data_IF_725136823697
#
_entry.id   IF_725136823697
#
_cell.length_a   1.000
_cell.length_b   1.000
_cell.length_c   1.000
_cell.angle_alpha   90.00
_cell.angle_beta   90.00
_cell.angle_gamma   90.00
#
_symmetry.space_group_name_H-M   'P 1'
#
loop_
_entity.id
_entity.type
_entity.pdbx_description
1 polymer ?
#
# COMPACT_ATOMS: atom_id res chain seq x y z
N UNK A 1 0.48 -15.08 -34.58
CA UNK A 1 1.22 -15.21 -33.49
C UNK A 1 0.53 -13.55 -33.25
N UNK A 2 -0.22 -13.64 -31.78
CA UNK A 2 -0.80 -11.98 -31.27
C UNK A 2 0.20 -10.73 -31.40
N UNK A 3 0.11 -10.30 -32.50
CA UNK A 3 0.70 -9.05 -32.68
C UNK A 3 0.57 -8.14 -31.44
N UNK A 4 -0.45 -7.97 -30.54
CA UNK A 4 -0.89 -7.20 -29.27
C UNK A 4 -0.13 -7.56 -27.98
N UNK A 5 0.59 -6.62 -27.34
CA UNK A 5 0.52 -6.77 -26.36
C UNK A 5 -0.16 -6.44 -25.28
N UNK A 6 -1.20 -7.12 -24.07
CA UNK A 6 -1.86 -6.51 -23.29
C UNK A 6 -1.08 -6.82 -22.04
N UNK A 7 -2.40 -5.35 -21.06
CA UNK A 7 -1.73 -5.48 -19.54
C UNK A 7 -3.10 -5.48 -19.16
N UNK A 8 -3.34 -6.83 -18.10
CA UNK A 8 -4.71 -6.68 -17.21
C UNK A 8 -4.23 -6.21 -16.16
N UNK A 9 -4.13 -4.83 -15.43
CA UNK A 9 -4.28 -3.80 -14.37
C UNK A 9 -5.26 -3.47 -13.95
N UNK A 10 -6.52 -4.21 -13.59
CA UNK A 10 -7.73 -4.07 -12.81
C UNK A 10 -7.30 -3.72 -11.16
N UNK A 11 -8.39 -2.57 -10.00
CA UNK A 11 -8.41 -2.60 -9.30
C UNK A 11 -9.27 -3.55 -8.76
N UNK A 12 -9.46 -3.91 -7.08
CA UNK A 12 -10.52 -5.12 -6.51
C UNK A 12 -11.88 -4.57 -6.91
N UNK A 13 -12.61 -5.43 -7.19
CA UNK A 13 -14.59 -5.44 -7.38
C UNK A 13 -14.55 -5.48 -5.55
N UNK A 14 -14.42 -4.60 -4.56
CA UNK A 14 -15.06 -4.93 -3.13
C UNK A 14 -16.22 -5.37 -2.80
N UNK A 15 -16.30 -6.82 -2.58
CA UNK A 15 -16.87 -7.50 -2.01
C UNK A 15 -17.15 -8.92 -2.80
N UNK A 16 -16.73 -8.92 -4.22
CA UNK A 16 -16.84 -9.39 -5.17
C UNK A 16 -15.25 -10.26 -5.64
N UNK A 17 -13.94 -9.70 -6.44
CA UNK A 17 -13.09 -9.88 -6.80
C UNK A 17 -11.87 -9.08 -5.93
N UNK A 18 -11.34 -10.13 -5.59
CA UNK A 18 -9.59 -9.49 -5.26
C UNK A 18 -8.70 -8.57 -6.43
N UNK A 19 -7.95 -7.59 -6.63
CA UNK A 19 -7.75 -7.03 -7.76
C UNK A 19 -6.25 -7.78 -8.77
N UNK A 20 -6.02 -9.13 -7.67
CA UNK A 20 -5.30 -10.31 -8.02
C UNK A 20 -6.20 -11.53 -8.96
N UNK A 21 -7.44 -11.94 -8.53
CA UNK A 21 -8.19 -12.64 -9.19
C UNK A 21 -9.03 -11.57 -10.48
N UNK A 22 -9.43 -10.60 -10.22
CA UNK A 22 -10.02 -9.48 -11.43
C UNK A 22 -8.54 -9.44 -12.41
N UNK A 23 -7.43 -9.53 -12.07
CA UNK A 23 -6.56 -9.52 -13.15
C UNK A 23 -6.43 -10.78 -13.87
N UNK A 24 -6.69 -11.65 -13.26
CA UNK A 24 -6.27 -13.23 -13.73
C UNK A 24 -7.37 -13.51 -14.71
N UNK A 25 -8.80 -12.95 -14.60
CA UNK A 25 -9.96 -13.20 -14.77
C UNK A 25 -9.68 -12.10 -16.53
N UNK A 26 -9.28 -11.25 -16.53
CA UNK A 26 -9.28 -10.59 -17.60
C UNK A 26 -7.66 -10.78 -18.17
N UNK A 27 -6.72 -11.26 -17.90
CA UNK A 27 -5.41 -11.85 -18.80
C UNK A 27 -6.17 -13.26 -19.43
N UNK A 28 -6.93 -14.01 -18.67
CA UNK A 28 -7.50 -15.10 -19.21
C UNK A 28 -8.09 -14.85 -20.47
N UNK A 29 -9.20 -13.78 -20.49
CA UNK A 29 -10.03 -13.43 -21.70
C UNK A 29 -8.55 -12.79 -22.88
N UNK A 30 -7.57 -12.04 -22.35
CA UNK A 30 -6.81 -11.41 -23.28
C UNK A 30 -6.11 -12.22 -23.99
N UNK A 31 -5.99 -13.10 -23.37
CA UNK A 31 -4.73 -14.56 -24.00
C UNK A 31 -5.56 -15.21 -25.33
N UNK A 32 -6.86 -14.76 -25.39
CA UNK A 32 -7.37 -15.24 -27.03
C UNK A 32 -6.58 -14.12 -28.25
N UNK A 33 -6.48 -13.22 -27.38
CA UNK A 33 -6.08 -12.32 -28.70
C UNK A 33 -5.02 -11.52 -28.74
N UNK A 34 -4.33 -11.59 -27.54
CA UNK A 34 -2.79 -10.56 -26.95
C UNK A 34 -2.03 -11.49 -26.49
N UNK A 35 -0.57 -11.78 -26.09
CA UNK A 35 0.09 -11.74 -24.67
C UNK A 35 -0.07 -10.64 -23.93
N UNK A 36 -0.89 -11.52 -22.85
CA UNK A 36 -1.32 -10.67 -21.58
C UNK A 36 -0.56 -10.70 -20.49
N UNK A 37 0.07 -9.69 -19.88
CA UNK A 37 0.67 -9.23 -18.31
C UNK A 37 -0.32 -9.39 -17.17
N UNK A 38 -0.14 -9.91 -16.08
CA UNK A 38 -0.96 -9.51 -15.16
C UNK A 38 -0.19 -8.55 -14.24
N UNK A 39 -0.91 -7.14 -14.25
CA UNK A 39 -0.72 -6.02 -13.33
C UNK A 39 -1.56 -5.72 -11.93
N UNK A 40 -2.11 -6.36 -11.15
CA UNK A 40 -3.44 -5.74 -10.11
C UNK A 40 -2.71 -4.71 -9.22
N UNK A 41 -3.60 -3.89 -9.34
CA UNK A 41 -3.52 -2.63 -8.86
C UNK A 41 -4.50 -2.35 -7.55
N UNK A 42 -4.04 -1.25 -7.04
CA UNK A 42 -4.62 -0.87 -5.07
C UNK A 42 -4.68 0.60 -4.98
N UNK A 43 -5.41 1.46 -4.30
CA UNK A 43 -5.28 2.46 -4.05
C UNK A 43 -5.01 3.02 -2.60
N UNK A 44 -4.71 2.22 -1.81
CA UNK A 44 -4.21 2.18 -0.28
C UNK A 44 -5.52 1.69 0.76
N UNK A 45 -6.70 1.21 -0.21
CA UNK A 45 -7.19 -0.05 0.61
C UNK A 45 -7.53 -1.24 1.10
N UNK A 46 -7.86 -1.71 1.52
CA UNK A 46 -7.97 -3.34 1.74
C UNK A 46 -7.60 -3.74 0.76
N UNK A 47 -6.26 -4.78 1.10
CA UNK A 47 -5.73 -5.62 -0.18
C UNK A 47 -4.34 -4.96 -0.70
N UNK A 48 -4.48 -4.05 -0.13
CA UNK A 48 -2.78 -3.07 -0.74
C UNK A 48 -1.93 -3.86 -0.74
N UNK A 49 -1.54 -4.46 0.63
CA UNK A 49 -0.26 -4.90 0.47
C UNK A 49 -0.22 -6.14 0.23
N UNK A 50 -0.83 -6.92 -0.63
CA UNK A 50 -1.00 -8.20 -1.17
C UNK A 50 -0.57 -7.94 -2.79
N UNK A 51 -1.28 -6.85 -2.87
CA UNK A 51 -0.44 -6.38 -4.17
C UNK A 51 0.74 -5.82 -4.45
N UNK A 52 1.22 -4.87 -3.12
CA UNK A 52 2.69 -5.24 -3.51
C UNK A 52 3.50 -5.88 -3.19
N UNK A 53 3.21 -7.10 -2.22
CA UNK A 53 4.07 -8.07 -2.32
C UNK A 53 3.77 -9.01 -3.61
N UNK A 54 3.02 -9.08 -4.28
CA UNK A 54 3.10 -9.59 -5.65
C UNK A 54 3.88 -9.50 -6.64
N UNK A 55 3.75 -7.65 -6.51
CA UNK A 55 4.99 -7.24 -7.63
C UNK A 55 6.68 -6.50 -7.00
N UNK A 56 6.72 -6.69 -5.46
CA UNK A 56 7.94 -6.07 -5.03
C UNK A 56 8.42 -7.41 -4.13
N UNK A 57 7.41 -8.45 -3.54
CA UNK A 57 8.23 -9.35 -2.73
C UNK A 57 8.30 -8.80 -1.52
N UNK A 58 9.09 -9.23 -0.73
CA UNK A 58 9.19 -8.73 1.35
C UNK A 58 8.87 -10.27 1.78
N UNK A 59 8.61 -9.80 2.87
CA UNK A 59 8.40 -10.53 3.92
C UNK A 59 7.30 -10.22 4.57
N UNK A 60 6.08 -10.96 5.17
CA UNK A 60 5.38 -10.83 5.62
C UNK A 60 5.52 -11.30 7.47
N UNK A 61 4.78 -10.02 8.36
CA UNK A 61 5.55 -9.80 9.97
C UNK A 61 3.94 -10.06 10.41
N UNK A 62 3.83 -10.99 11.00
CA UNK A 62 2.43 -10.97 12.18
C UNK A 62 2.56 -10.11 13.59
N UNK A 63 1.53 -9.88 13.51
CA UNK A 63 1.52 -8.57 15.31
C UNK A 63 -0.01 -8.85 16.11
N UNK A 64 0.36 -8.88 16.78
CA UNK A 64 -1.27 -9.06 18.22
C UNK A 64 -1.54 -7.21 18.10
N UNK A 65 -2.74 -6.96 17.71
CA UNK A 65 -3.56 -5.45 17.91
C UNK A 65 -5.00 -6.08 18.58
N UNK A 66 -5.79 -4.44 18.76
CA UNK A 66 -7.14 -4.66 19.46
C UNK A 66 -7.29 -4.26 17.86
N UNK A 67 -8.64 -4.94 17.48
CA UNK A 67 -9.75 -4.33 16.08
C UNK A 67 -10.81 -3.10 16.78
N UNK A 68 -11.39 -2.37 15.93
CA UNK A 68 -12.00 -0.78 15.89
C UNK A 68 -12.81 -1.17 17.03
N UNK A 69 -13.38 -2.49 17.88
CA UNK A 69 -14.21 -2.28 19.13
C UNK A 69 -13.42 -3.25 20.16
N UNK A 70 -12.12 -3.49 20.51
CA UNK A 70 -11.28 -3.35 21.46
C UNK A 70 -10.84 -5.14 21.36
N UNK A 71 -11.06 -5.28 20.50
CA UNK A 71 -11.15 -7.07 20.60
C UNK A 71 -9.96 -7.59 20.02
N UNK A 72 -9.28 -8.59 20.39
CA UNK A 72 -7.81 -9.16 20.05
C UNK A 72 -7.74 -9.83 18.50
N UNK A 73 -6.75 -9.14 17.83
CA UNK A 73 -6.65 -9.41 16.61
C UNK A 73 -5.34 -10.20 16.26
N UNK A 74 -5.21 -10.75 14.93
CA UNK A 74 -3.64 -10.95 14.57
C UNK A 74 -3.96 -9.95 13.00
N UNK A 75 -2.55 -8.80 13.08
CA UNK A 75 -2.94 -8.21 11.93
C UNK A 75 -1.78 -8.50 10.93
N UNK A 76 -1.25 -8.30 9.99
CA UNK A 76 -0.20 -8.14 9.29
C UNK A 76 0.04 -7.06 8.77
N UNK A 77 1.78 -6.96 8.28
CA UNK A 77 2.30 -5.88 7.54
C UNK A 77 3.51 -6.55 6.82
N UNK A 78 3.81 -5.99 5.83
CA UNK A 78 5.05 -6.23 4.89
C UNK A 78 6.16 -5.81 5.01
N UNK A 79 7.81 -6.25 5.21
CA UNK A 79 8.29 -5.51 5.15
C UNK A 79 8.89 -5.69 3.75
N UNK A 80 9.46 -4.59 3.25
CA UNK A 80 9.35 -4.49 1.66
C UNK A 80 11.66 -4.45 1.94
N UNK A 81 11.79 -4.95 0.52
CA UNK A 81 13.55 -5.26 0.49
C UNK A 81 13.98 -3.78 -0.03
N UNK A 82 13.67 -2.94 0.07
CA UNK A 82 14.14 -1.64 0.64
C UNK A 82 14.29 -0.83 1.81
N UNK A 83 14.13 -1.90 2.65
CA UNK A 83 13.57 -1.29 4.14
C UNK A 83 12.41 -0.11 4.52
N UNK A 84 11.17 -0.30 3.42
CA UNK A 84 9.93 0.22 3.83
C UNK A 84 9.34 -0.77 4.47
N UNK A 85 8.83 -0.79 5.49
CA UNK A 85 7.81 -1.25 6.23
C UNK A 85 6.47 -0.61 5.83
N UNK A 86 5.26 -1.29 5.09
CA UNK A 86 4.26 -1.19 4.48
C UNK A 86 2.75 -1.97 5.63
N UNK A 87 2.33 -1.07 6.04
CA UNK A 87 0.74 -1.10 6.99
C UNK A 87 -0.30 -0.85 6.21
N UNK A 88 -1.45 -1.74 6.19
CA UNK A 88 -2.82 -1.38 5.82
C UNK A 88 -4.03 -1.13 6.86
N UNK A 89 -4.57 -0.26 7.58
CA UNK A 89 -4.88 0.27 8.30
C UNK A 89 -6.13 -1.06 8.73
N UNK A 90 -6.93 -1.59 7.41
CA UNK A 90 -7.64 -2.43 7.46
C UNK A 90 -7.42 -3.93 8.24
N UNK A 91 -5.80 -4.26 7.67
CA UNK A 91 -5.15 -5.17 8.67
C UNK A 91 -6.09 -5.01 10.16
N UNK A 92 -5.78 -3.96 10.87
CA UNK A 92 -6.25 -3.81 12.26
C UNK A 92 -7.72 -3.83 12.59
N UNK A 93 -7.96 -3.22 12.12
CA UNK A 93 -9.45 -2.21 12.09
C UNK A 93 -10.51 -2.20 11.17
N UNK A 94 -10.83 -3.87 10.09
CA UNK A 94 -11.50 -3.73 9.00
C UNK A 94 -12.72 -3.21 9.15
N UNK A 95 -13.23 -2.68 7.76
CA UNK A 95 -14.71 -2.54 8.24
C UNK A 95 -15.82 -3.54 8.15
N UNK A 96 -16.37 -4.00 8.75
CA UNK A 96 -17.28 -5.09 9.20
C UNK A 96 -18.85 -4.25 8.92
N UNK A 97 -19.66 -4.71 7.42
CA UNK A 97 -20.91 -4.45 7.34
C UNK A 97 -21.59 -4.89 8.06
N UNK A 98 -21.70 -6.06 8.89
CA UNK A 98 -22.30 -6.42 10.10
C UNK A 98 -22.38 -5.79 11.92
N UNK A 99 -21.67 -4.74 11.75
CA UNK A 99 -21.48 -4.01 13.01
C UNK A 99 -20.85 -2.60 12.55
N UNK A 100 -21.59 -1.99 12.31
CA UNK A 100 -21.69 -0.37 12.17
C UNK A 100 -21.85 0.54 13.45
N UNK A 101 -20.99 0.82 14.10
CA UNK A 101 -20.43 1.76 15.40
C UNK A 101 -19.46 2.69 15.07
N UNK A 102 -19.82 3.80 14.54
CA UNK A 102 -18.48 4.56 14.24
C UNK A 102 -18.39 5.52 15.44
N UNK A 103 -19.39 5.56 16.87
CA UNK A 103 -18.94 6.23 17.54
C UNK A 103 -18.23 5.36 18.66
N UNK A 104 -18.49 4.26 18.74
CA UNK A 104 -17.87 3.02 19.28
C UNK A 104 -16.02 2.55 18.61
N UNK A 105 -15.99 2.69 17.83
CA UNK A 105 -14.62 2.39 16.72
C UNK A 105 -13.79 3.15 17.04
N UNK A 106 -12.53 2.06 17.75
CA UNK A 106 -11.05 2.96 17.72
C UNK A 106 -10.12 2.75 16.86
N UNK A 107 -9.69 3.67 16.57
CA UNK A 107 -7.92 3.60 15.66
C UNK A 107 -7.01 2.87 16.63
N UNK A 108 -7.14 2.49 17.49
CA UNK A 108 -6.16 2.04 18.37
C UNK A 108 -5.19 0.75 17.68
N UNK A 109 -5.61 -0.43 17.38
CA UNK A 109 -4.63 -0.96 16.50
C UNK A 109 -4.51 -0.42 15.48
N UNK A 110 -4.38 0.48 14.97
CA UNK A 110 -3.65 0.70 13.41
C UNK A 110 -2.29 1.52 14.31
N UNK A 111 -2.28 2.45 15.55
CA UNK A 111 -1.19 2.79 16.34
C UNK A 111 -0.01 1.70 16.88
N UNK A 112 -0.72 0.16 17.24
CA UNK A 112 -0.03 -0.94 17.85
C UNK A 112 0.54 -1.55 17.23
N UNK A 113 -0.06 -2.14 15.85
CA UNK A 113 0.27 -2.32 14.38
C UNK A 113 1.74 -1.49 13.74
N UNK A 114 1.55 0.04 14.11
CA UNK A 114 2.43 1.00 13.66
C UNK A 114 3.67 1.29 14.79
N UNK A 115 3.39 1.11 15.98
CA UNK A 115 4.39 0.86 17.00
C UNK A 115 5.21 -0.70 16.97
N UNK A 116 5.06 -1.43 16.49
CA UNK A 116 5.21 -2.85 16.36
C UNK A 116 6.33 -3.22 14.95
N UNK A 117 6.26 -2.36 13.86
CA UNK A 117 6.98 -2.21 12.80
C UNK A 117 8.62 -1.78 13.06
N UNK A 118 8.62 -1.43 14.47
CA UNK A 118 10.07 -1.24 15.02
C UNK A 118 10.43 0.30 14.15
N UNK A 119 11.90 0.50 13.47
CA UNK A 119 12.57 1.55 13.12
C UNK A 119 12.89 1.58 11.32
N UNK A 120 11.78 1.36 10.43
CA UNK A 120 11.84 0.95 9.51
C UNK A 120 13.18 2.22 8.76
N UNK A 121 12.84 2.09 7.47
CA UNK A 121 13.90 3.51 6.76
C UNK A 121 12.58 3.95 6.20
N UNK A 122 11.75 3.64 5.80
CA UNK A 122 10.76 4.53 5.60
C UNK A 122 9.60 4.03 6.09
N UNK A 123 8.29 4.51 5.95
CA UNK A 123 6.61 3.77 5.79
C UNK A 123 5.78 3.70 5.45
N UNK A 124 4.92 3.15 4.85
CA UNK A 124 4.03 3.17 3.89
C UNK A 124 2.42 3.11 4.86
N UNK A 125 1.23 3.77 4.40
CA UNK A 125 0.23 3.75 5.31
C UNK A 125 -0.40 3.37 4.50
N UNK A 126 -1.27 2.49 4.29
CA UNK A 126 -2.72 2.36 4.04
C UNK A 126 -3.75 2.66 4.59
N UNK A 127 -4.22 3.12 4.32
CA UNK A 127 -5.86 3.76 5.24
C UNK A 127 -7.23 3.37 5.22
N UNK A 128 -7.79 2.56 4.05
CA UNK A 128 -8.43 2.69 3.50
C UNK A 128 -9.56 1.45 3.44
N UNK A 129 -10.63 1.42 3.70
CA UNK A 129 -11.12 0.00 3.95
C UNK A 129 -11.76 -0.24 5.68
N UNK A 130 -11.55 1.17 6.56
CA UNK A 130 -11.72 0.80 8.02
C UNK A 130 -13.18 0.78 8.53
N UNK A 131 -13.15 0.86 10.12
CA UNK A 131 -14.53 0.72 10.51
C UNK A 131 -14.16 2.20 11.54
N UNK A 132 -13.68 2.96 11.27
CA UNK A 132 -13.28 4.13 12.32
C UNK A 132 -13.53 5.52 11.51
N UNK A 133 -14.04 5.90 12.71
CA UNK A 133 -14.03 7.58 12.07
C UNK A 133 -13.50 8.60 13.39
N UNK A 134 -12.70 8.23 14.22
CA UNK A 134 -12.34 8.54 15.62
C UNK A 134 -11.37 9.62 15.08
N UNK A 135 -10.96 10.58 13.94
CA UNK A 135 -9.92 11.00 13.92
C UNK A 135 -8.55 11.24 14.39
N UNK A 136 -8.27 9.56 14.47
CA UNK A 136 -6.96 9.19 14.20
C UNK A 136 -6.86 8.86 16.03
N UNK A 137 -7.69 9.37 16.98
CA UNK A 137 -7.58 9.88 18.37
C UNK A 137 -7.17 8.09 18.97
N UNK A 138 -7.64 7.37 18.74
CA UNK A 138 -7.14 5.92 18.99
C UNK A 138 -5.95 5.90 18.76
N UNK A 139 -5.29 5.70 17.55
CA UNK A 139 -3.75 5.71 16.97
C UNK A 139 -2.64 6.83 18.21
N UNK A 140 -3.37 8.02 18.27
CA UNK A 140 -2.30 8.63 18.79
C UNK A 140 -2.42 8.30 20.18
N UNK A 141 -3.45 7.57 20.99
CA UNK A 141 -3.24 7.07 22.48
C UNK A 141 -1.62 6.33 22.48
N UNK A 142 -1.68 5.60 21.27
CA UNK A 142 -0.26 4.61 21.06
C UNK A 142 0.96 5.05 20.32
N UNK A 143 1.05 5.86 19.26
CA UNK A 143 1.65 6.54 18.67
C UNK A 143 1.74 7.57 18.78
N UNK A 144 3.10 8.77 19.63
CA UNK A 144 3.36 9.79 19.48
C UNK A 144 3.59 10.30 18.47
N UNK A 145 4.65 9.82 17.71
CA UNK A 145 5.74 10.11 16.42
C UNK A 145 5.55 9.09 15.72
N UNK A 146 5.54 9.25 14.62
CA UNK A 146 6.06 7.98 13.01
C UNK A 146 7.00 7.50 13.58
N UNK A 147 7.49 6.25 13.49
CA UNK A 147 8.91 6.07 13.47
C UNK A 147 9.96 6.12 12.56
N UNK A 148 9.13 6.76 10.95
CA UNK A 148 10.28 6.77 10.07
C UNK A 148 9.92 7.99 8.90
N UNK A 149 10.54 8.48 8.33
CA UNK A 149 9.63 9.30 6.99
C UNK A 149 8.68 8.42 6.42
N UNK A 150 7.36 8.81 6.42
CA UNK A 150 6.03 7.99 6.45
C UNK A 150 5.19 9.19 5.18
N UNK A 151 4.81 7.95 3.86
CA UNK A 151 3.83 8.39 2.83
C UNK A 151 2.30 7.77 2.96
N UNK A 152 1.56 8.42 2.98
CA UNK A 152 0.29 7.61 3.27
C UNK A 152 -0.31 7.67 1.86
N UNK A 153 -0.79 6.33 1.35
CA UNK A 153 -1.89 6.04 0.37
C UNK A 153 -3.00 6.90 0.88
N UNK A 154 -3.81 8.04 0.16
CA UNK A 154 -5.11 8.38 0.48
C UNK A 154 -5.09 9.12 -1.11
N UNK A 155 -6.90 8.09 -1.30
CA UNK A 155 -7.17 8.39 -2.94
C UNK A 155 -8.20 9.69 -2.90
N UNK A 156 -8.67 10.20 -1.37
CA UNK A 156 -9.57 11.30 -1.46
C UNK A 156 -8.97 12.58 -0.67
N UNK A 157 -9.48 14.04 -1.44
CA UNK A 157 -9.15 14.68 -0.40
C UNK A 157 -10.20 15.40 0.53
N UNK A 158 -11.11 14.47 0.71
CA UNK A 158 -11.84 14.72 2.01
C UNK A 158 -10.87 15.61 3.13
N UNK A 159 -11.36 16.74 3.52
CA UNK A 159 -10.70 17.49 4.88
C UNK A 159 -10.95 16.32 6.04
N UNK A 160 -10.53 16.81 7.36
CA UNK A 160 -10.70 15.91 8.32
C UNK A 160 -12.07 16.70 8.94
N UNK A 161 -12.09 17.80 8.94
CA UNK A 161 -13.92 18.42 9.37
C UNK A 161 -14.19 19.05 8.02
N UNK A 162 -15.38 18.85 7.48
CA UNK A 162 -16.49 19.13 6.60
C UNK A 162 -17.73 18.19 6.58
N UNK A 163 -18.55 19.12 5.67
CA UNK A 163 -20.02 18.42 6.05
C UNK A 163 -19.96 16.80 5.37
N UNK A 164 -18.82 16.45 4.56
CA UNK A 164 -18.93 15.20 3.52
C UNK A 164 -18.54 14.37 4.45
N UNK A 165 -17.38 14.17 5.29
CA UNK A 165 -16.98 13.50 6.33
C UNK A 165 -17.83 13.16 7.45
N UNK A 166 -18.86 14.11 7.89
CA UNK A 166 -19.97 14.14 8.70
C UNK A 166 -20.93 13.40 8.21
N UNK A 167 -21.14 13.41 6.36
CA UNK A 167 -22.22 12.34 5.66
C UNK A 167 -21.73 11.01 5.50
N UNK A 168 -20.04 10.78 5.42
CA UNK A 168 -19.58 9.71 5.21
C UNK A 168 -19.99 8.59 6.50
N UNK A 169 -19.62 9.30 8.21
CA UNK A 169 -19.82 9.14 8.94
C UNK A 169 -22.00 8.38 9.24
N UNK A 170 -22.73 9.39 8.90
CA UNK A 170 -24.27 9.04 8.34
C UNK A 170 -24.92 7.89 8.05
N UNK A 171 -23.82 7.45 6.40
CA UNK A 171 -23.94 6.54 5.63
C UNK A 171 -23.92 5.05 6.12
N UNK A 172 -22.41 5.34 6.98
CA UNK A 172 -22.12 3.94 7.29
C UNK A 172 -22.44 3.50 8.65
N UNK A 173 -23.03 4.94 9.25
CA UNK A 173 -23.56 4.19 10.79
C UNK A 173 -25.08 3.49 10.78
N UNK A 174 -25.66 3.12 9.70
CA UNK A 174 -27.26 3.02 9.34
C UNK A 174 -28.01 3.39 10.49
N UNK A 175 -28.36 4.42 11.00
CA UNK A 175 -28.81 5.04 11.93
C UNK A 175 -30.29 4.79 11.52
N UNK A 176 -30.72 4.03 11.85
CA UNK A 176 -32.08 3.06 11.75
C UNK A 176 -33.30 4.02 12.60
N UNK A 177 -32.73 5.11 13.52
CA UNK A 177 -33.77 5.49 14.37
C UNK A 177 -33.67 6.91 13.84
N UNK A 178 -34.60 8.09 13.47
CA UNK A 178 -34.15 9.32 12.82
C UNK A 178 -34.28 10.28 14.58
N UNK A 179 -33.27 11.33 14.22
CA UNK A 179 -32.96 12.13 15.19
C UNK A 179 -31.09 11.84 15.70
N UNK A 180 -30.41 10.40 15.93
CA UNK A 180 -29.24 10.19 16.56
C UNK A 180 -28.15 11.06 15.08
N UNK A 181 -28.36 11.06 13.75
CA UNK A 181 -27.05 10.97 12.89
C UNK A 181 -26.45 12.50 13.08
N UNK A 182 -27.36 13.57 13.94
CA UNK A 182 -26.90 14.86 14.08
C UNK A 182 -26.27 15.11 15.11
N UNK A 183 -26.52 14.07 16.40
CA UNK A 183 -25.48 14.36 17.19
C UNK A 183 -24.50 13.53 17.58
N UNK A 184 -24.24 12.24 16.59
CA UNK A 184 -23.40 11.40 16.13
C UNK A 184 -22.11 12.33 15.19
N UNK A 185 -22.60 13.03 14.43
CA UNK A 185 -21.77 14.59 13.77
C UNK A 185 -21.28 15.24 14.29
N UNK A 186 -21.89 15.84 15.56
CA UNK A 186 -21.50 17.18 16.49
C UNK A 186 -20.55 15.64 17.84
N UNK A 187 -20.66 14.88 18.07
CA UNK A 187 -20.18 14.09 18.85
C UNK A 187 -18.16 14.20 18.04
N UNK A 188 -18.29 13.28 16.96
CA UNK A 188 -17.74 12.76 16.31
C UNK A 188 -16.16 14.29 16.22
N UNK A 189 -17.29 15.56 15.61
CA UNK A 189 -16.56 17.47 15.85
C UNK A 189 -15.95 17.50 16.71
N UNK A 190 -16.97 17.03 17.85
CA UNK A 190 -15.48 17.30 19.44
C UNK A 190 -14.72 16.42 19.81
N UNK A 191 -14.77 15.28 19.00
CA UNK A 191 -13.24 14.60 19.12
C UNK A 191 -11.96 14.62 18.60
N UNK A 192 -12.33 15.11 17.27
CA UNK A 192 -11.63 15.04 16.05
C UNK A 192 -10.96 16.94 16.57
N UNK A 193 -11.84 18.36 17.26
CA UNK A 193 -11.37 19.30 18.01
C UNK A 193 -9.79 18.47 18.78
N UNK A 194 -8.21 19.44 18.19
CA UNK A 194 -7.92 19.18 19.43
C UNK A 194 -8.06 19.88 20.68
N UNK A 195 -7.87 19.83 21.96
CA UNK A 195 -7.81 20.49 23.25
C UNK A 195 -6.78 21.29 23.02
N UNK A 196 -6.99 22.37 22.84
CA UNK A 196 -6.38 23.75 23.20
C UNK A 196 -5.28 23.70 21.80
N UNK A 197 -6.15 23.57 20.76
CA UNK A 197 -5.17 23.57 19.29
C UNK A 197 -5.59 25.14 18.31
N UNK A 198 -4.36 26.14 18.58
CA UNK A 198 -4.87 27.50 17.86
C UNK A 198 -5.20 26.69 16.04
N UNK A 199 -5.87 27.58 15.16
CA UNK A 199 -5.93 26.71 14.03
C UNK A 199 -4.72 26.90 13.05
N UNK A 200 -4.57 25.55 12.18
CA UNK A 200 -3.31 25.40 11.69
C UNK A 200 -3.24 26.17 10.49
N UNK A 201 -2.24 27.04 10.46
CA UNK A 201 -1.78 27.42 9.19
C UNK A 201 -1.70 26.39 7.73
N UNK A 202 -2.67 26.66 7.06
CA UNK A 202 -2.84 25.79 5.85
C UNK A 202 -1.17 25.52 5.25
N UNK A 203 -0.50 24.82 5.40
CA UNK A 203 0.83 24.82 5.01
C UNK A 203 0.40 23.75 3.95
N UNK A 204 0.07 23.92 2.25
CA UNK A 204 -0.08 23.35 1.44
C UNK A 204 0.63 22.08 1.32
N UNK A 205 0.07 20.88 1.83
CA UNK A 205 0.65 19.59 1.03
C UNK A 205 0.79 19.71 -0.26
N UNK A 206 2.32 19.54 -1.07
CA UNK A 206 2.47 19.54 -1.79
C UNK A 206 2.48 18.06 -2.46
N UNK A 207 1.03 18.13 -3.66
CA UNK A 207 0.89 16.81 -4.41
C UNK A 207 2.41 16.54 -4.80
N UNK A 208 3.06 15.51 -4.76
CA UNK A 208 3.89 15.02 -5.42
C UNK A 208 3.59 14.55 -6.89
N UNK A 209 3.69 15.21 -8.06
CA UNK A 209 3.07 14.90 -9.56
C UNK A 209 4.67 14.04 -10.27
N UNK A 210 3.74 12.68 -10.06
CA UNK A 210 4.70 11.88 -11.05
C UNK A 210 4.88 13.07 -12.46
N UNK A 211 5.95 12.98 -12.82
CA UNK A 211 6.25 13.27 -14.31
C UNK A 211 6.43 11.93 -14.65
N UNK A 212 5.33 11.52 -15.98
CA UNK A 212 5.90 10.54 -16.95
C UNK A 212 6.89 10.88 -17.56
N UNK A 213 8.25 10.23 -17.82
CA UNK A 213 9.40 10.02 -18.48
C UNK A 213 8.63 9.78 -19.79
N UNK A 214 8.91 10.83 -20.71
CA UNK A 214 8.88 11.09 -21.62
C UNK A 214 9.57 9.74 -22.76
N UNK A 215 9.03 8.38 -23.29
CA UNK A 215 10.13 8.10 -24.53
C UNK A 215 9.63 8.89 -25.04
N UNK A 216 10.71 9.34 -26.29
CA UNK A 216 10.67 9.91 -27.52
C UNK A 216 10.40 8.67 -28.71
N UNK A 217 8.35 9.08 -29.07
CA UNK A 217 8.38 8.54 -29.95
C UNK A 217 8.85 9.62 -31.25
N UNK A 218 9.48 8.71 -31.73
CA UNK A 218 9.91 9.50 -33.63
C UNK A 218 8.79 9.26 -34.38
N UNK A 219 8.45 10.28 -34.97
CA UNK A 219 7.58 10.80 -35.86
C UNK A 219 7.66 9.24 -37.05
N UNK A 220 6.65 8.89 -36.97
CA UNK A 220 5.90 8.25 -38.21
C UNK A 220 4.92 9.20 -38.73
N UNK A 221 4.86 9.48 -40.04
CA UNK A 221 3.42 10.25 -40.82
C UNK A 221 2.74 8.96 -40.96
N UNK A 222 1.44 8.47 -41.12
CA UNK A 222 0.75 7.86 -41.75
C UNK A 222 0.41 8.22 -42.79
N UNK A 223 1.31 7.75 -44.26
CA UNK A 223 0.55 8.33 -45.50
C UNK A 223 -0.53 7.09 -45.39
N UNK A 224 -2.07 7.65 -45.98
CA UNK A 224 -3.14 7.72 -46.49
C UNK A 224 -2.36 7.37 -47.95
N UNK A 225 -2.42 6.12 -48.28
CA UNK A 225 -3.12 5.79 -49.66
C UNK A 225 -3.69 4.48 -50.18
N UNK A 226 -4.53 4.32 -50.74
CA UNK A 226 -5.36 3.65 -51.56
C UNK A 226 -5.21 2.11 -52.26
N UNK A 227 -6.04 1.49 -51.76
CA UNK A 227 -6.83 0.53 -52.70
C UNK A 227 -5.99 -0.72 -53.56
N UNK A 228 -6.56 -1.78 -53.26
CA UNK A 228 -6.52 -2.84 -54.28
C UNK A 228 -5.64 -3.96 -54.43
N UNK A 229 -6.23 -5.57 -54.40
CA UNK A 229 -5.02 -5.83 -55.19
C UNK A 229 -5.03 -7.82 -54.82
N UNK A 230 -5.83 -8.65 -55.80
CA UNK A 230 -5.93 -9.85 -55.21
C UNK A 230 -4.53 -10.85 -55.73
N UNK A 231 -4.14 -11.80 -54.95
CA UNK A 231 -3.01 -13.00 -55.83
C UNK A 231 -2.49 -13.87 -54.42
N UNK A 232 -2.88 -15.07 -54.53
CA UNK A 232 -2.11 -16.13 -54.43
C UNK A 232 -0.90 -16.33 -54.07
N UNK A 233 -0.98 -17.45 -53.21
CA UNK A 233 -0.06 -18.59 -53.44
C UNK A 233 1.65 -18.97 -52.22
N UNK A 234 1.63 -19.80 -51.50
CA UNK A 234 3.10 -19.74 -51.27
C UNK A 234 3.21 -20.66 -49.88
N UNK A 235 3.22 -21.72 -49.79
CA UNK A 235 3.43 -22.94 -48.11
C UNK A 235 4.67 -22.41 -48.18
N UNK A 236 5.61 -23.62 -47.07
CA UNK A 236 6.12 -22.15 -45.77
C UNK A 236 7.62 -22.46 -45.96
N UNK A 237 8.03 -22.15 -44.81
CA UNK A 237 9.90 -23.23 -44.64
C UNK A 237 9.90 -22.61 -43.00
N UNK A 238 10.52 -23.50 -42.40
CA UNK A 238 11.39 -23.72 -41.38
C UNK A 238 12.63 -22.86 -41.05
N UNK A 239 12.66 -22.39 -40.07
CA UNK A 239 13.87 -21.56 -39.38
C UNK A 239 13.77 -21.22 -38.01
N UNK A 240 14.98 -21.86 -37.43
CA UNK A 240 15.44 -21.97 -36.26
C UNK A 240 14.76 -20.95 -34.61
N UNK A 241 14.41 -21.94 -34.24
CA UNK A 241 14.95 -21.69 -32.43
C UNK A 241 16.21 -20.73 -32.34
N UNK A 242 16.34 -19.41 -31.85
CA UNK A 242 17.19 -18.93 -30.94
C UNK A 242 17.11 -19.22 -29.68
N UNK A 243 17.89 -19.88 -28.97
CA UNK A 243 17.80 -19.61 -27.24
C UNK A 243 19.01 -18.56 -27.38
N UNK A 244 18.15 -17.67 -25.95
CA UNK A 244 18.37 -16.73 -25.63
C UNK A 244 19.49 -17.03 -24.42
N UNK A 245 20.90 -16.69 -24.57
CA UNK A 245 21.59 -17.18 -23.44
C UNK A 245 21.45 -15.94 -22.57
N UNK A 246 21.58 -16.48 -21.05
CA UNK A 246 21.59 -15.22 -19.94
C UNK A 246 22.39 -14.25 -19.94
N UNK A 247 21.81 -13.07 -19.72
CA UNK A 247 22.70 -12.18 -19.45
C UNK A 247 24.12 -11.89 -18.07
N UNK A 248 24.96 -12.03 -17.92
CA UNK A 248 26.21 -12.16 -17.67
C UNK A 248 25.74 -10.74 -16.47
N UNK A 249 25.62 -11.11 -15.04
CA UNK A 249 25.91 -9.73 -14.32
C UNK A 249 27.33 -9.31 -14.09
N UNK A 250 27.14 -8.42 -13.80
CA UNK A 250 28.64 -7.58 -13.50
C UNK A 250 29.40 -7.99 -12.13
N UNK A 251 30.33 -8.05 -12.29
CA UNK A 251 31.54 -8.97 -11.03
C UNK A 251 31.72 -8.05 -9.97
N UNK A 252 31.25 -7.76 -9.27
CA UNK A 252 32.00 -7.04 -7.83
C UNK A 252 33.24 -6.92 -7.94
N UNK A 253 33.57 -5.49 -7.56
CA UNK A 253 34.80 -5.26 -6.74
C UNK A 253 34.89 -5.85 -5.30
N UNK A 254 36.12 -6.19 -5.21
CA UNK A 254 36.89 -6.38 -3.65
C UNK A 254 36.76 -5.26 -2.87
N UNK A 255 36.15 -6.35 -1.35
CA UNK A 255 36.97 -4.78 -0.12
C UNK A 255 38.01 -4.27 0.05
N UNK A 256 38.39 -3.48 0.52
CA UNK A 256 39.61 -3.05 0.79
C UNK A 256 39.72 -3.12 2.62
N UNK A 257 40.42 -4.11 2.85
CA UNK A 257 40.85 -4.64 4.26
C UNK A 257 41.64 -3.36 4.55
N UNK A 258 41.41 -2.74 5.47
CA UNK A 258 42.58 -1.80 6.25
C UNK A 258 42.54 -2.87 7.74
N UNK A 259 43.74 -2.92 7.44
CA UNK A 259 44.18 -3.74 9.07
C UNK A 259 44.95 -2.33 10.02
N UNK A 260 44.07 -2.81 10.90
CA UNK A 260 44.44 -1.66 12.50
C UNK A 260 44.88 -2.82 13.05
N UNK A 261 46.37 -3.02 13.30
CA UNK A 261 47.11 -3.99 14.26
C UNK A 261 47.15 -2.78 15.33
N UNK A 262 47.00 -3.34 16.68
CA UNK A 262 47.07 -2.23 17.93
C UNK A 262 47.01 -2.73 19.43
N UNK A 263 47.49 -3.29 19.91
CA UNK A 263 47.37 -3.62 21.44
C UNK A 263 46.25 -4.20 22.01
N UNK A 264 46.84 -5.86 22.44
CA UNK A 264 47.04 -6.36 23.95
C UNK A 264 47.01 -5.48 24.77
N UNK A 265 45.96 -5.53 25.83
CA UNK A 265 46.67 -5.54 27.83
C UNK A 265 45.20 -5.94 28.34
N UNK A 266 45.41 -7.15 29.03
CA UNK A 266 44.70 -7.43 29.73
C UNK A 266 45.82 -8.91 30.64
N UNK A 267 46.06 -9.46 31.52
CA UNK A 267 45.34 -9.10 32.99
C UNK A 267 45.53 -8.74 33.99
N UNK A 268 44.50 -8.98 35.24
CA UNK A 268 44.93 -9.26 36.22
C UNK A 268 43.39 -9.48 37.14
N UNK A 269 43.61 -10.97 37.52
CA UNK A 269 42.65 -11.71 38.56
C UNK A 269 43.17 -11.32 39.78
N UNK A 270 42.03 -10.76 40.77
CA UNK A 270 41.28 -12.06 41.42
C UNK A 270 41.46 -11.27 42.92
N UNK A 271 41.17 -11.63 44.16
CA UNK A 271 39.44 -11.87 44.66
C UNK A 271 39.13 -11.59 45.89
N UNK A 272 37.58 -12.01 46.30
CA UNK A 272 36.72 -12.18 47.34
C UNK A 272 36.69 -11.38 48.30
N UNK A 273 35.31 -11.15 48.76
CA UNK A 273 34.64 -10.51 50.02
C UNK A 273 33.03 -11.09 49.88
N UNK A 274 32.65 -11.93 50.76
CA UNK A 274 31.21 -11.95 51.14
C UNK A 274 31.40 -11.35 52.32
N UNK A 275 30.00 -10.57 52.58
CA UNK A 275 29.07 -10.49 53.54
C UNK A 275 27.96 -9.33 53.25
#
# INVERSE_FOLDING_TARGET
MPSARALACPASLKGVLSAREAASALAEGMREWADADELPLADGGEGTLDVLHAALGGEWRDVRVHDAFGRERVARWLALPDGTAAVEAAEAVPLDPSLLDPMRASSRGVGEMIAAVGRPQALLVCLGGTATVDGGAGLREVVRMLPAPTRVACDVDVPLLDDRGAAQCRRTARCRRGGRARSCARGLRRRARPRGAARPRRDRLRPVRLRPRRHGRGDRRCDDDARQGAGRGGAPMHGARRSLRPVRRPRGRPARRRRNDGALRRPSARPRGSR
#
